data_IF_027145164125
#
_entry.id   IF_027145164125
#
_cell.length_a   1.000
_cell.length_b   1.000
_cell.length_c   1.000
_cell.angle_alpha   90.00
_cell.angle_beta   90.00
_cell.angle_gamma   90.00
#
_symmetry.space_group_name_H-M   'P 1'
#
loop_
_entity.id
_entity.type
_entity.pdbx_description
1 polymer ?
#
# COMPACT_ATOMS: atom_id res chain seq x y z
N UNK A 1 5.16 24.30 -7.19
CA UNK A 1 5.37 24.70 -5.91
C UNK A 1 6.42 23.25 -5.14
N UNK A 2 8.12 23.48 -5.13
CA UNK A 2 8.58 22.41 -4.82
C UNK A 2 8.84 23.00 -3.32
N UNK A 3 9.04 21.65 -2.57
CA UNK A 3 9.71 21.96 -1.24
C UNK A 3 10.29 20.88 -0.90
N UNK A 4 11.56 21.15 0.02
CA UNK A 4 13.02 20.20 0.25
C UNK A 4 12.54 19.49 1.34
N UNK A 5 12.73 18.70 1.56
CA UNK A 5 12.95 18.05 3.05
C UNK A 5 13.48 16.95 3.03
N UNK A 6 14.21 17.04 4.07
CA UNK A 6 15.52 15.90 4.66
C UNK A 6 14.86 14.66 5.05
N UNK A 7 15.45 13.25 4.03
CA UNK A 7 14.85 12.14 4.39
C UNK A 7 16.18 11.30 5.24
N UNK A 8 15.52 10.36 6.59
CA UNK A 8 16.57 9.40 6.58
C UNK A 8 17.28 8.64 5.61
N UNK A 9 18.67 8.11 5.83
CA UNK A 9 19.81 7.50 4.70
C UNK A 9 18.52 6.03 3.99
N UNK A 10 17.81 5.27 5.68
CA UNK A 10 17.21 4.42 5.24
C UNK A 10 16.38 4.63 4.54
N UNK A 11 15.31 5.84 4.50
CA UNK A 11 14.08 5.69 4.22
C UNK A 11 14.56 6.39 2.63
N UNK A 12 15.52 6.83 2.49
CA UNK A 12 15.94 6.58 0.89
C UNK A 12 16.58 6.42 0.20
N UNK A 13 17.20 5.18 0.66
CA UNK A 13 17.52 3.33 0.09
C UNK A 13 16.34 3.00 -0.38
N UNK A 14 15.06 2.92 0.94
CA UNK A 14 13.64 2.33 0.40
C UNK A 14 13.38 2.77 -0.75
N UNK A 15 13.00 4.12 -0.97
CA UNK A 15 12.70 4.78 -2.06
C UNK A 15 13.71 4.64 -2.99
N UNK A 16 14.37 4.82 -3.21
CA UNK A 16 15.74 4.47 -4.16
C UNK A 16 15.20 3.10 -5.07
N UNK A 17 15.45 1.78 -4.13
CA UNK A 17 15.34 0.88 -4.21
C UNK A 17 14.10 -0.04 -4.94
N UNK A 18 12.81 0.97 -4.62
CA UNK A 18 11.47 0.37 -5.17
C UNK A 18 11.24 1.81 -6.76
N UNK A 19 12.58 2.65 -6.81
CA UNK A 19 12.06 3.45 -7.70
C UNK A 19 12.19 2.61 -9.22
N UNK A 20 11.26 2.71 -10.15
CA UNK A 20 11.19 2.69 -11.41
C UNK A 20 12.38 2.88 -12.31
N UNK A 21 12.73 2.67 -13.01
CA UNK A 21 14.19 3.31 -14.30
C UNK A 21 13.61 4.47 -14.70
N UNK A 22 12.18 4.71 -15.33
CA UNK A 22 11.42 5.61 -16.08
C UNK A 22 11.02 6.65 -15.41
N UNK A 23 10.75 6.93 -13.85
CA UNK A 23 9.94 7.71 -12.76
C UNK A 23 11.01 8.52 -12.36
N UNK A 24 10.36 10.00 -11.81
CA UNK A 24 11.18 10.88 -10.77
C UNK A 24 10.91 10.16 -9.61
N UNK A 25 12.14 10.25 -8.57
CA UNK A 25 11.96 10.24 -7.33
C UNK A 25 10.49 11.02 -6.78
N UNK A 26 10.12 12.46 -6.95
CA UNK A 26 9.07 12.61 -6.50
C UNK A 26 7.55 11.19 -7.08
N UNK A 27 7.62 11.16 -8.09
CA UNK A 27 6.70 9.86 -8.76
C UNK A 27 6.46 9.05 -7.83
N UNK A 28 7.88 8.41 -7.82
CA UNK A 28 8.05 7.59 -7.15
C UNK A 28 7.42 7.19 -5.58
N UNK A 29 7.45 8.43 -4.67
CA UNK A 29 6.73 9.19 -3.50
C UNK A 29 5.56 8.75 -3.42
N UNK A 30 5.45 9.24 -4.92
CA UNK A 30 3.57 9.90 -4.99
C UNK A 30 3.01 8.58 -5.52
N UNK A 31 3.67 7.81 -5.98
CA UNK A 31 2.99 5.96 -6.37
C UNK A 31 3.00 5.08 -4.95
N UNK A 32 4.18 5.39 -4.00
CA UNK A 32 4.24 4.14 -2.97
C UNK A 32 3.61 4.93 -1.36
N UNK A 33 3.00 6.34 -1.89
CA UNK A 33 2.27 6.81 -0.78
C UNK A 33 1.16 7.16 -1.05
N UNK A 34 0.72 7.05 -2.89
CA UNK A 34 -0.80 7.00 -2.99
C UNK A 34 -1.56 5.87 -2.66
N UNK A 35 -1.09 4.41 -3.11
CA UNK A 35 -1.45 3.17 -3.33
C UNK A 35 -1.95 3.43 -4.98
N UNK A 36 -2.24 2.30 -5.09
CA UNK A 36 -3.19 2.05 -5.83
C UNK A 36 -4.84 1.89 -5.36
N UNK A 37 -5.48 2.41 -5.27
CA UNK A 37 -6.85 2.73 -4.67
C UNK A 37 -7.72 1.27 -4.99
N UNK A 38 -7.50 0.56 -3.62
CA UNK A 38 -8.64 -0.51 -3.47
C UNK A 38 -9.40 -0.65 -4.24
N UNK A 39 -9.86 0.59 -4.54
CA UNK A 39 -11.15 1.03 -5.86
C UNK A 39 -10.46 0.51 -7.24
N UNK A 40 -9.78 0.88 -7.48
CA UNK A 40 -8.95 0.56 -8.61
C UNK A 40 -9.14 -0.85 -8.86
N UNK A 41 -9.23 -2.14 -7.98
CA UNK A 41 -9.44 -3.47 -8.22
C UNK A 41 -10.64 -3.75 -8.19
N UNK A 42 -11.58 -2.68 -7.93
CA UNK A 42 -13.63 -3.58 -8.22
C UNK A 42 -13.73 -4.16 -9.50
N UNK A 43 -14.17 -5.17 -9.32
CA UNK A 43 -14.51 -6.46 -10.03
C UNK A 43 -12.89 -7.57 -10.63
N UNK A 44 -11.98 -7.39 -10.11
CA UNK A 44 -10.94 -8.40 -10.11
C UNK A 44 -10.87 -9.59 -9.80
N UNK A 45 -11.43 -9.11 -8.00
CA UNK A 45 -12.27 -10.30 -7.56
C UNK A 45 -13.04 -10.54 -7.46
N UNK A 46 -13.87 -11.43 -7.41
CA UNK A 46 -15.08 -12.20 -7.25
C UNK A 46 -15.62 -12.12 -5.56
N UNK A 47 -16.84 -12.41 -4.78
CA UNK A 47 -17.28 -12.22 -3.60
C UNK A 47 -16.83 -12.67 -2.53
N UNK A 48 -16.74 -14.17 -3.10
CA UNK A 48 -15.95 -15.38 -2.66
C UNK A 48 -14.51 -14.88 -2.16
N UNK A 49 -13.64 -14.29 -3.23
CA UNK A 49 -12.17 -14.16 -2.96
C UNK A 49 -11.60 -13.04 -2.01
N UNK A 50 -13.03 -11.79 -2.01
CA UNK A 50 -12.82 -10.78 -1.16
C UNK A 50 -13.24 -10.92 0.44
N UNK A 51 -14.41 -11.94 -0.08
CA UNK A 51 -14.26 -12.80 2.06
C UNK A 51 -13.07 -13.58 2.71
N UNK A 52 -12.63 -14.47 1.85
CA UNK A 52 -11.22 -15.41 2.16
C UNK A 52 -10.32 -13.72 2.66
N UNK A 53 -10.30 -12.92 1.99
CA UNK A 53 -9.26 -11.60 2.39
C UNK A 53 -9.52 -10.96 3.47
N UNK A 54 -10.91 -10.89 3.34
CA UNK A 54 -11.94 -10.29 4.68
C UNK A 54 -11.24 -11.23 5.78
N UNK A 55 -11.42 -12.34 6.09
CA UNK A 55 -11.53 -13.50 6.76
C UNK A 55 -9.92 -13.73 7.62
N UNK A 56 -8.78 -13.59 6.38
CA UNK A 56 -7.39 -13.95 6.75
C UNK A 56 -6.84 -12.59 7.65
N UNK A 57 -7.39 -11.64 6.82
CA UNK A 57 -6.85 -10.12 7.47
C UNK A 57 -7.43 -9.87 9.21
N UNK A 58 -8.94 -10.56 9.43
CA UNK A 58 -9.26 -10.80 10.64
C UNK A 58 -8.47 -11.35 11.23
N UNK A 59 -8.39 -12.35 11.22
CA UNK A 59 -7.21 -13.14 11.62
C UNK A 59 -6.18 -13.31 11.83
N UNK A 60 -5.64 -12.34 11.16
CA UNK A 60 -4.33 -11.69 11.38
C UNK A 60 -4.23 -10.65 12.09
N UNK A 61 -5.18 -9.63 12.36
CA UNK A 61 -5.41 -8.65 13.68
C UNK A 61 -5.90 -9.02 14.68
N UNK A 62 -5.93 -10.63 14.78
CA UNK A 62 -6.18 -11.19 16.14
C UNK A 62 -7.65 -10.52 17.25
N UNK A 63 -8.85 -10.25 16.00
CA UNK A 63 -9.90 -9.69 16.67
C UNK A 63 -10.45 -11.19 17.45
N UNK A 64 -10.46 -11.61 18.38
CA UNK A 64 -11.10 -12.66 18.52
C UNK A 64 -12.70 -11.92 18.89
N UNK A 65 -13.15 -13.19 17.78
CA UNK A 65 -14.65 -12.80 18.19
C UNK A 65 -15.69 -13.01 19.02
N UNK A 66 -15.82 -11.65 19.60
CA UNK A 66 -16.57 -11.81 21.24
C UNK A 66 -17.65 -12.44 20.57
N UNK A 67 -18.23 -13.31 21.34
CA UNK A 67 -19.25 -14.01 21.03
C UNK A 67 -20.52 -13.71 22.07
N UNK A 68 -21.64 -13.10 21.27
CA UNK A 68 -22.83 -12.32 22.31
C UNK A 68 -23.55 -11.76 21.92
#
# INVERSE_FOLDING_TARGET
>A
MSRQIRLEDDVYERIKANKRNDESFSDAVKRLIGGQSLRDLRGVFDEDQVNEMRDAIEDADGVEPEEG
#
